data_IF_301214220778
#
_entry.id   IF_301214220778
#
_cell.length_a   1.000
_cell.length_b   1.000
_cell.length_c   1.000
_cell.angle_alpha   90.00
_cell.angle_beta   90.00
_cell.angle_gamma   90.00
#
_symmetry.space_group_name_H-M   'P 1'
#
loop_
_entity.id
_entity.type
_entity.pdbx_description
1 polymer ?
#
# COMPACT_ATOMS: atom_id res chain seq x y z
N UNK A 1 41.85 6.00 40.31
CA UNK A 1 41.21 5.95 39.97
C UNK A 1 40.83 6.78 38.26
N UNK A 2 40.51 5.92 37.55
CA UNK A 2 40.69 6.41 36.18
C UNK A 2 39.34 7.34 35.97
N UNK A 3 39.69 8.44 35.76
CA UNK A 3 38.40 9.91 35.44
C UNK A 3 38.43 9.43 34.33
N UNK A 4 37.31 8.34 33.77
CA UNK A 4 36.61 8.42 32.45
C UNK A 4 36.43 9.92 31.77
N UNK A 5 37.36 10.49 31.55
CA UNK A 5 36.51 11.66 30.79
C UNK A 5 36.07 11.43 29.41
N UNK A 6 34.77 11.18 29.95
CA UNK A 6 33.77 11.55 28.07
C UNK A 6 34.17 12.23 27.34
N UNK A 7 34.66 12.18 26.20
CA UNK A 7 34.59 13.33 25.34
C UNK A 7 33.72 13.59 24.36
N UNK A 8 33.32 14.66 25.04
CA UNK A 8 31.96 14.70 24.45
C UNK A 8 32.01 15.26 22.98
N UNK A 9 32.96 15.16 22.11
CA UNK A 9 33.10 15.71 20.65
C UNK A 9 33.03 14.00 20.22
N UNK A 10 33.55 13.09 20.64
CA UNK A 10 34.19 11.91 20.30
C UNK A 10 32.44 11.18 20.46
N UNK A 11 31.94 11.41 21.73
CA UNK A 11 30.24 11.10 21.74
C UNK A 11 29.27 11.64 21.22
N UNK A 12 29.21 12.87 20.38
CA UNK A 12 28.35 13.09 19.04
C UNK A 12 28.90 12.99 17.93
N UNK A 13 30.31 12.78 17.66
CA UNK A 13 30.52 12.33 16.48
C UNK A 13 30.18 10.51 16.36
N UNK A 14 30.49 9.89 17.02
CA UNK A 14 29.76 8.75 17.35
C UNK A 14 28.31 9.03 17.14
N UNK A 15 27.50 9.36 18.18
CA UNK A 15 25.93 9.76 17.45
C UNK A 15 25.73 10.01 16.52
N UNK A 16 26.03 10.76 15.74
CA UNK A 16 26.34 11.57 14.22
C UNK A 16 26.03 9.94 13.61
N UNK A 17 27.40 9.30 13.02
CA UNK A 17 27.73 8.45 12.65
C UNK A 17 26.39 7.60 13.08
N UNK A 18 26.31 7.05 13.89
CA UNK A 18 25.00 5.90 14.64
C UNK A 18 24.02 6.48 13.72
N UNK A 19 23.34 8.11 14.04
CA UNK A 19 22.01 8.54 13.37
C UNK A 19 22.73 8.37 11.65
N UNK A 20 23.78 8.73 10.99
CA UNK A 20 23.69 8.43 9.75
C UNK A 20 23.77 7.30 9.02
N UNK A 21 24.45 5.89 9.54
CA UNK A 21 24.75 4.79 9.51
C UNK A 21 23.06 4.57 9.31
N UNK A 22 22.00 4.67 10.43
CA UNK A 22 20.53 4.37 10.41
C UNK A 22 19.54 5.09 9.41
N UNK A 23 20.81 5.93 8.64
CA UNK A 23 19.57 6.92 7.56
C UNK A 23 19.37 6.11 6.22
N UNK A 24 20.15 5.13 6.06
CA UNK A 24 20.80 3.92 4.65
C UNK A 24 19.69 2.77 4.86
N UNK A 25 19.23 2.45 6.59
CA UNK A 25 18.54 1.16 6.22
C UNK A 25 17.17 0.77 5.02
N UNK A 26 16.75 -0.51 4.20
CA UNK A 26 16.09 -0.31 3.68
C UNK A 26 15.08 -0.22 4.19
N UNK A 27 14.15 0.31 3.00
CA UNK A 27 12.68 0.07 3.50
C UNK A 27 11.79 -1.35 3.84
N UNK A 28 11.97 -1.54 4.82
CA UNK A 28 11.07 -2.96 5.82
C UNK A 28 9.40 -2.63 5.06
N UNK A 29 8.98 -3.86 4.71
CA UNK A 29 7.52 -3.97 4.75
C UNK A 29 7.59 -3.87 3.18
N UNK A 30 8.29 -3.56 2.46
CA UNK A 30 8.36 -3.24 0.92
C UNK A 30 7.29 -5.07 0.60
N UNK A 31 7.71 -6.31 0.61
CA UNK A 31 7.09 -7.28 0.39
C UNK A 31 5.42 -7.08 0.26
N UNK A 32 5.02 -6.63 2.07
CA UNK A 32 3.81 -6.18 1.87
C UNK A 32 3.07 -5.60 0.55
N UNK A 33 3.84 -4.42 0.59
CA UNK A 33 3.22 -3.60 -0.96
C UNK A 33 3.32 -4.43 -1.86
N UNK A 34 3.98 -5.12 -2.06
CA UNK A 34 4.49 -6.26 -3.39
C UNK A 34 3.21 -6.91 -3.85
N UNK A 35 2.82 -7.88 -2.69
CA UNK A 35 1.77 -8.76 -2.10
C UNK A 35 0.30 -8.26 -2.66
N UNK A 36 0.17 -6.75 -1.96
CA UNK A 36 -1.42 -6.60 -1.80
C UNK A 36 -1.01 -5.55 -3.43
N UNK A 37 -0.23 -5.62 -4.08
CA UNK A 37 -0.45 -4.87 -5.70
C UNK A 37 -0.42 -6.28 -6.23
N UNK A 38 0.05 -7.63 -6.16
CA UNK A 38 -0.12 -8.78 -6.93
C UNK A 38 -1.51 -8.81 -6.63
N UNK A 39 -2.03 -9.24 -5.38
CA UNK A 39 -3.55 -10.07 -5.27
C UNK A 39 -4.37 -9.17 -5.54
N UNK A 40 -4.08 -8.14 -5.33
CA UNK A 40 -5.84 -6.69 -5.64
C UNK A 40 -5.28 -6.01 -7.44
N UNK A 41 -4.47 -6.44 -7.50
CA UNK A 41 -4.10 -6.25 -9.50
C UNK A 41 -4.74 -7.47 -9.96
N UNK A 42 -4.67 -8.85 -9.27
CA UNK A 42 -4.89 -9.43 -9.96
C UNK A 42 -6.81 -9.27 -9.94
N UNK A 43 -7.06 -9.35 -8.73
CA UNK A 43 -8.51 -9.46 -8.43
C UNK A 43 -9.41 -8.42 -9.26
N UNK A 44 -8.39 -7.16 -9.99
CA UNK A 44 -8.91 -6.18 -10.58
C UNK A 44 -9.29 -6.83 -12.02
N UNK A 45 -8.18 -7.04 -12.19
CA UNK A 45 -8.60 -7.88 -14.00
C UNK A 45 -9.32 -9.19 -13.82
N UNK A 46 -9.61 -10.12 -12.95
CA UNK A 46 -10.73 -11.18 -13.06
C UNK A 46 -11.68 -10.37 -12.50
N UNK A 47 -12.03 -9.00 -11.83
CA UNK A 47 -13.81 -8.72 -11.90
C UNK A 47 -13.99 -7.77 -13.02
N UNK A 48 -12.78 -7.45 -13.90
CA UNK A 48 -12.65 -7.24 -15.38
C UNK A 48 -13.43 -7.94 -16.23
N UNK A 49 -12.49 -9.33 -16.36
CA UNK A 49 -13.51 -10.13 -16.93
C UNK A 49 -14.46 -10.58 -16.93
N UNK A 50 -15.02 -10.03 -15.70
CA UNK A 50 -16.35 -11.00 -14.93
C UNK A 50 -17.41 -10.15 -16.05
N UNK A 51 -17.31 -8.43 -15.86
CA UNK A 51 -17.67 -7.39 -16.20
C UNK A 51 -17.86 -7.41 -17.40
N UNK A 52 -17.16 -7.96 -18.15
CA UNK A 52 -17.11 -8.14 -19.67
C UNK A 52 -17.89 -9.44 -20.46
N UNK A 53 -17.82 -9.80 -19.07
CA UNK A 53 -18.54 -11.65 -20.00
C UNK A 53 -17.64 -12.48 -20.39
N UNK A 54 -16.47 -12.13 -20.28
CA UNK A 54 -15.48 -13.04 -20.50
C UNK A 54 -14.73 -14.60 -19.90
N UNK A 55 -15.53 -14.40 -18.46
CA UNK A 55 -15.65 -15.64 -17.68
C UNK A 55 -17.13 -16.01 -17.61
N UNK A 56 -17.71 -16.85 -17.16
CA UNK A 56 -19.32 -17.06 -16.79
C UNK A 56 -19.60 -16.19 -15.29
N UNK A 57 -20.57 -15.52 -15.95
CA UNK A 57 -21.01 -14.48 -14.52
C UNK A 57 -21.67 -15.39 -13.63
N UNK A 58 -21.73 -15.84 -11.99
CA UNK A 58 -22.49 -16.98 -11.48
C UNK A 58 -22.74 -15.55 -10.41
N UNK A 59 -24.62 -15.36 -10.10
CA UNK A 59 -25.07 -14.58 -9.41
C UNK A 59 -24.21 -14.41 -7.74
N UNK A 60 -23.74 -13.21 -7.28
CA UNK A 60 -23.34 -12.90 -6.28
C UNK A 60 -21.57 -13.24 -5.75
N UNK A 61 -21.39 -13.93 -7.21
CA UNK A 61 -19.57 -14.26 -6.64
C UNK A 61 -18.82 -13.13 -7.09
N UNK A 62 -19.57 -11.83 -7.93
CA UNK A 62 -18.32 -10.06 -8.14
C UNK A 62 -17.97 -9.88 -6.51
N UNK A 63 -18.83 -10.25 -5.05
CA UNK A 63 -18.69 -9.78 -4.07
C UNK A 63 -17.86 -10.77 -3.67
N UNK A 64 -17.70 -11.97 -3.75
CA UNK A 64 -17.20 -13.27 -3.27
C UNK A 64 -15.76 -13.01 -3.80
N UNK A 65 -15.24 -12.64 -5.06
CA UNK A 65 -13.81 -12.40 -5.60
C UNK A 65 -12.92 -11.76 -4.80
N UNK A 66 -13.46 -10.42 -4.19
CA UNK A 66 -13.07 -9.39 -3.33
C UNK A 66 -12.96 -9.85 -2.16
N UNK A 67 -13.68 -10.67 -1.51
CA UNK A 67 -13.52 -11.34 0.17
C UNK A 67 -12.64 -12.39 -0.33
N UNK A 68 -12.61 -13.21 -1.28
CA UNK A 68 -11.21 -13.89 -1.20
C UNK A 68 -9.73 -13.36 -1.83
N UNK A 69 -9.82 -12.33 -2.45
CA UNK A 69 -8.98 -11.78 -2.30
C UNK A 69 -8.37 -11.01 -0.78
N UNK A 70 -8.84 -10.32 -0.34
CA UNK A 70 -9.30 -9.70 1.20
C UNK A 70 -8.70 -10.86 2.38
N UNK A 71 -9.07 -12.24 2.17
CA UNK A 71 -8.82 -13.00 3.20
C UNK A 71 -7.54 -13.65 2.64
N UNK A 72 -7.42 -13.67 1.55
CA UNK A 72 -6.09 -14.19 0.84
C UNK A 72 -4.24 -13.33 1.14
N UNK A 73 -5.24 -12.05 0.97
CA UNK A 73 -4.15 -11.04 1.45
C UNK A 73 -3.82 -10.62 3.04
N UNK A 74 -4.77 -11.02 4.11
CA UNK A 74 -4.77 -10.94 5.40
C UNK A 74 -3.90 -12.41 5.90
N UNK A 75 -4.08 -13.24 5.14
CA UNK A 75 -3.08 -14.38 5.48
C UNK A 75 -1.61 -13.92 5.04
N UNK A 76 -1.41 -13.88 3.88
CA UNK A 76 -0.36 -13.29 3.54
C UNK A 76 0.26 -12.26 4.36
N UNK A 77 -0.48 -11.17 4.36
CA UNK A 77 0.29 -10.17 5.54
C UNK A 77 0.54 -10.88 7.09
N UNK A 78 -0.13 -11.47 7.20
CA UNK A 78 0.47 -12.34 8.56
C UNK A 78 1.49 -13.32 8.69
N UNK A 79 1.59 -13.93 7.49
CA UNK A 79 2.86 -14.51 7.45
C UNK A 79 4.25 -13.39 6.90
N UNK A 80 3.91 -12.32 6.22
CA UNK A 80 5.04 -11.92 6.17
C UNK A 80 5.47 -10.70 7.57
N UNK A 81 4.45 -9.86 8.63
CA UNK A 81 4.41 -9.65 9.62
C UNK A 81 5.31 -10.38 10.25
N UNK A 82 4.62 -12.21 10.57
CA UNK A 82 5.73 -12.79 11.66
C UNK A 82 7.26 -13.06 11.05
N UNK A 83 7.57 -13.13 9.44
CA UNK A 83 8.39 -13.19 9.37
C UNK A 83 9.43 -11.81 9.15
N UNK A 84 8.91 -10.76 9.64
CA UNK A 84 9.50 -9.39 9.63
C UNK A 84 9.81 -9.26 11.01
N UNK A 85 8.87 -9.76 12.02
CA UNK A 85 9.62 -9.99 13.51
C UNK A 85 9.98 -10.64 13.84
N UNK A 86 10.78 -11.81 13.29
CA UNK A 86 11.75 -13.01 13.41
C UNK A 86 12.58 -12.26 13.24
N UNK A 87 12.62 -12.04 11.72
CA UNK A 87 14.05 -11.90 10.85
C UNK A 87 15.46 -10.53 11.87
N UNK A 88 14.38 -9.89 12.92
CA UNK A 88 14.93 -8.74 14.06
C UNK A 88 15.66 -7.76 13.02
N UNK A 89 16.54 -6.91 13.45
CA UNK A 89 16.96 -5.91 13.37
C UNK A 89 17.16 -4.66 13.73
N UNK A 90 17.67 -3.58 13.47
CA UNK A 90 17.11 -2.01 13.89
C UNK A 90 15.60 -1.59 12.92
N UNK A 91 14.97 -1.32 13.82
CA UNK A 91 13.57 -0.48 13.27
C UNK A 91 14.12 1.02 13.43
N UNK A 92 14.18 1.69 12.11
CA UNK A 92 14.35 3.13 12.20
C UNK A 92 13.32 4.11 12.11
N UNK A 93 13.50 5.65 12.30
CA UNK A 93 12.64 6.47 12.26
C UNK A 93 11.41 6.71 11.15
N UNK A 94 12.26 6.25 10.08
CA UNK A 94 11.61 6.30 8.65
C UNK A 94 11.13 5.33 8.75
N UNK A 95 11.35 3.93 8.80
CA UNK A 95 10.84 2.19 9.19
C UNK A 95 9.58 2.53 9.89
N UNK A 96 9.59 3.19 10.98
CA UNK A 96 8.45 3.15 11.86
C UNK A 96 7.50 4.11 11.47
N UNK A 97 8.19 5.05 11.00
CA UNK A 97 6.96 6.27 10.54
C UNK A 97 5.94 5.77 9.03
N UNK A 98 6.98 4.91 8.24
CA UNK A 98 6.31 4.06 7.07
C UNK A 98 5.28 3.58 7.18
N UNK A 99 5.93 2.46 8.38
CA UNK A 99 4.80 1.19 8.72
C UNK A 99 3.64 2.12 9.30
N UNK A 100 3.90 3.15 10.02
CA UNK A 100 2.31 3.54 10.82
C UNK A 100 1.32 4.54 9.58
N UNK A 101 2.05 4.81 8.77
CA UNK A 101 1.27 5.57 7.50
C UNK A 101 0.92 4.24 6.66
N UNK A 102 1.23 2.98 6.31
CA UNK A 102 0.86 2.00 5.72
C UNK A 102 -0.31 1.56 6.49
N UNK A 103 -0.47 1.12 7.63
CA UNK A 103 -0.96 0.53 8.56
C UNK A 103 -2.42 1.42 8.93
N UNK A 104 -1.89 2.80 9.28
CA UNK A 104 -3.47 3.63 9.58
C UNK A 104 -4.01 3.56 7.83
N UNK A 105 -3.29 3.74 6.88
CA UNK A 105 -4.54 3.63 5.27
C UNK A 105 -4.85 2.58 5.60
N UNK A 106 -4.39 1.40 5.48
CA UNK A 106 -5.02 -0.10 5.83
C UNK A 106 -6.21 -0.21 6.51
N UNK A 107 -6.09 0.31 7.59
CA UNK A 107 -7.52 0.62 8.62
C UNK A 107 -8.24 1.27 7.79
N UNK A 108 -7.45 2.30 7.21
CA UNK A 108 -8.60 3.76 6.84
C UNK A 108 -9.17 2.81 5.49
N UNK A 109 -8.90 2.60 4.42
CA UNK A 109 -9.85 1.94 3.70
C UNK A 109 -10.76 0.73 3.91
N UNK A 110 -10.38 -0.20 5.42
CA UNK A 110 -11.40 -0.79 5.68
C UNK A 110 -12.60 -0.11 6.51
N UNK A 111 -12.24 0.65 7.28
CA UNK A 111 -13.64 1.74 7.35
C UNK A 111 -14.09 2.08 6.51
N UNK A 112 -13.66 3.23 5.36
CA UNK A 112 -14.56 3.39 4.43
C UNK A 112 -14.83 2.31 3.93
N UNK A 113 -14.62 0.50 3.37
CA UNK A 113 -15.62 -0.04 3.08
C UNK A 113 -16.51 -0.43 4.16
N UNK A 114 -16.41 -0.39 5.36
CA UNK A 114 -17.99 -0.40 6.29
C UNK A 114 -18.65 0.49 6.04
N UNK A 115 -18.00 1.93 6.00
CA UNK A 115 -19.20 2.55 5.88
C UNK A 115 -19.65 3.06 4.67
N UNK A 116 -19.28 2.60 3.68
CA UNK A 116 -20.22 2.23 2.27
C UNK A 116 -20.80 0.84 2.24
N UNK A 117 -20.63 0.32 3.09
CA UNK A 117 -21.54 -0.83 2.69
C UNK A 117 -23.14 -0.53 4.14
N UNK A 118 -22.74 0.04 5.21
CA UNK A 118 -23.96 0.66 5.81
C UNK A 118 -24.79 1.92 5.17
N UNK A 119 -23.87 2.35 4.43
CA UNK A 119 -24.60 3.31 3.36
C UNK A 119 -25.71 2.68 2.37
N UNK A 120 -25.09 2.14 1.87
CA UNK A 120 -25.90 0.98 1.02
C UNK A 120 -26.91 0.26 1.39
N UNK A 121 -27.13 -0.07 3.34
CA UNK A 121 -28.16 -0.56 3.55
C UNK A 121 -28.99 0.24 4.14
N UNK A 122 -28.47 1.55 4.39
CA UNK A 122 -29.30 2.47 4.60
C UNK A 122 -29.90 3.37 3.91
N UNK A 123 -29.53 3.65 2.53
CA UNK A 123 -30.05 4.43 1.91
C UNK A 123 -30.81 3.34 0.28
N UNK A 124 -29.57 2.64 -0.31
CA UNK A 124 -30.08 1.85 -1.57
C UNK A 124 -29.97 2.64 -2.53
N UNK A 125 -30.16 2.24 -3.94
CA UNK A 125 -30.50 2.63 -5.08
C UNK A 125 -29.46 3.34 -5.68
N UNK A 126 -29.43 3.97 -6.99
CA UNK A 126 -28.02 4.76 -7.83
C UNK A 126 -27.60 5.28 -7.02
N UNK A 127 -27.45 6.35 -6.37
CA UNK A 127 -26.34 6.56 -5.38
C UNK A 127 -25.02 5.83 -5.08
N UNK A 128 -25.82 4.73 -4.37
CA UNK A 128 -24.59 3.43 -3.82
C UNK A 128 -23.65 2.74 -4.96
N UNK A 129 -24.32 2.99 -6.34
CA UNK A 129 -23.81 1.65 -7.42
C UNK A 129 -22.11 3.55 -7.81
N UNK A 130 -23.01 4.48 -7.79
CA UNK A 130 -21.40 5.88 -8.21
C UNK A 130 -20.57 5.79 -6.89
N UNK A 131 -21.10 5.93 -5.38
CA UNK A 131 -20.03 5.43 -4.61
C UNK A 131 -19.41 4.71 -4.33
N UNK A 132 -19.51 3.53 -5.44
CA UNK A 132 -18.75 1.86 -4.97
C UNK A 132 -17.68 2.08 -6.04
N UNK A 133 -18.20 2.53 -7.44
CA UNK A 133 -17.29 3.20 -8.50
C UNK A 133 -16.09 4.24 -8.39
N UNK A 134 -16.60 4.68 -7.16
CA UNK A 134 -14.97 5.95 -6.90
C UNK A 134 -14.43 5.07 -6.11
N UNK A 135 -14.62 3.69 -5.73
CA UNK A 135 -13.20 2.83 -4.56
C UNK A 135 -12.26 3.05 -5.15
N UNK A 136 -11.69 2.54 -6.36
CA UNK A 136 -10.78 2.60 -7.08
C UNK A 136 -9.58 3.73 -6.98
N UNK A 137 -10.94 5.09 -7.14
CA UNK A 137 -9.90 6.39 -7.53
C UNK A 137 -9.66 6.52 -5.69
N UNK A 138 -10.24 6.56 -4.76
CA UNK A 138 -9.93 6.95 -3.41
C UNK A 138 -9.04 6.15 -3.21
N UNK A 139 -8.72 4.82 -3.19
CA UNK A 139 -7.31 3.76 -2.38
C UNK A 139 -5.86 4.64 -3.53
N UNK A 140 -6.54 4.90 -4.54
CA UNK A 140 -5.07 5.73 -5.08
C UNK A 140 -4.73 6.83 -4.47
N UNK A 141 -5.42 7.40 -4.37
CA UNK A 141 -5.29 8.88 -3.10
C UNK A 141 -4.36 8.69 -1.71
N UNK A 142 -5.30 7.39 -1.30
CA UNK A 142 -4.89 6.59 0.25
C UNK A 142 -2.93 6.62 -0.06
N UNK A 143 -2.93 5.56 -1.37
CA UNK A 143 -1.47 5.83 -2.04
C UNK A 143 -0.64 6.29 -2.16
N UNK A 144 -0.87 7.38 -3.06
CA UNK A 144 -0.78 8.94 -2.91
C UNK A 144 -0.31 8.98 -1.60
N UNK A 145 -0.72 9.11 -0.70
CA UNK A 145 -0.28 9.81 0.58
C UNK A 145 0.72 8.82 1.36
N UNK A 146 0.41 7.78 1.35
CA UNK A 146 1.42 6.23 1.53
C UNK A 146 2.76 6.55 1.26
N UNK A 147 2.67 7.11 -0.09
CA UNK A 147 4.20 6.81 -1.12
C UNK A 147 4.33 8.39 -0.69
N UNK A 148 4.12 9.26 -0.64
CA UNK A 148 4.70 10.87 -0.29
C UNK A 148 5.22 10.59 1.32
N UNK A 149 4.26 10.28 1.99
CA UNK A 149 5.35 10.48 2.80
C UNK A 149 6.50 9.45 3.54
N UNK A 150 6.33 7.98 2.89
CA UNK A 150 7.47 7.06 2.40
C UNK A 150 9.00 8.02 1.95
N UNK A 151 8.36 8.82 0.70
CA UNK A 151 9.41 9.37 -0.12
C UNK A 151 9.80 11.13 0.83
N UNK A 152 9.46 11.11 1.85
CA UNK A 152 9.53 12.37 2.67
C UNK A 152 10.43 11.60 3.62
N UNK A 153 10.19 10.71 4.15
CA UNK A 153 10.79 9.67 5.00
C UNK A 153 12.52 9.09 4.73
N UNK A 154 12.13 8.86 3.56
CA UNK A 154 13.55 8.25 2.93
C UNK A 154 14.37 9.16 2.06
N UNK A 155 13.77 10.38 1.88
CA UNK A 155 14.59 11.44 0.90
C UNK A 155 14.75 11.24 -0.31
N UNK A 156 13.58 10.42 -1.26
CA UNK A 156 13.56 9.23 -2.21
C UNK A 156 12.83 10.16 -3.19
N UNK A 157 13.26 10.55 -4.05
CA UNK A 157 12.72 11.39 -5.58
C UNK A 157 11.92 10.71 -6.43
N UNK A 158 12.64 8.69 -6.57
CA UNK A 158 11.96 7.57 -6.85
C UNK A 158 10.45 7.72 -5.97
N UNK A 159 10.64 7.76 -4.75
CA UNK A 159 9.06 7.37 -4.18
C UNK A 159 8.10 8.37 -4.36
N UNK A 160 8.85 10.13 -4.14
CA UNK A 160 7.93 11.14 -4.57
C UNK A 160 7.08 10.83 -6.14
N UNK A 161 7.69 9.76 -7.27
CA UNK A 161 6.86 9.95 -8.58
C UNK A 161 6.17 8.53 -8.43
N UNK A 162 6.12 8.00 -7.49
CA UNK A 162 5.07 6.57 -7.40
C UNK A 162 3.75 7.41 -6.55
N UNK A 163 4.35 8.46 -5.61
CA UNK A 163 3.08 9.16 -5.15
C UNK A 163 2.34 9.90 -5.99
N UNK A 164 3.08 11.23 -7.06
CA UNK A 164 2.35 11.36 -7.95
C UNK A 164 1.60 10.87 -8.87
N UNK A 165 2.14 9.78 -9.11
CA UNK A 165 1.46 8.69 -10.13
C UNK A 165 0.03 8.39 -9.58
N UNK A 166 0.37 8.04 -8.25
CA UNK A 166 -1.03 7.67 -7.63
C UNK A 166 -1.94 8.21 -7.75
N UNK A 167 -1.82 9.92 -6.96
CA UNK A 167 -2.31 10.90 -7.18
C UNK A 167 -2.92 11.14 -8.47
N UNK A 168 -2.13 10.93 -9.68
CA UNK A 168 -2.99 11.48 -11.11
C UNK A 168 -3.83 10.17 -11.41
N UNK A 169 -3.45 8.81 -11.02
CA UNK A 169 -4.46 7.52 -11.40
C UNK A 169 -5.98 7.78 -10.89
N UNK A 170 -6.08 8.45 -9.23
CA UNK A 170 -6.83 8.77 -8.87
C UNK A 170 -8.15 9.75 -9.73
N UNK A 171 -8.04 10.38 -10.47
CA UNK A 171 -8.92 11.34 -11.14
C UNK A 171 -8.93 11.01 -12.21
N UNK A 172 -8.21 10.11 -12.63
CA UNK A 172 -8.24 8.81 -13.93
C UNK A 172 -8.89 7.59 -13.84
N UNK A 173 -9.12 7.29 -12.98
CA UNK A 173 -9.48 6.11 -12.43
C UNK A 173 -11.44 6.72 -12.37
N UNK A 174 -11.35 7.92 -11.51
CA UNK A 174 -12.74 8.46 -11.72
C UNK A 174 -13.46 8.97 -12.71
N UNK A 175 -12.60 9.27 -14.01
CA UNK A 175 -13.40 9.54 -15.18
C UNK A 175 -13.76 8.09 -15.74
N UNK A 176 -13.12 6.90 -15.53
CA UNK A 176 -13.31 5.61 -15.76
C UNK A 176 -15.02 5.32 -15.10
N UNK A 177 -15.42 6.19 -14.33
CA UNK A 177 -16.18 5.64 -13.29
C UNK A 177 -17.18 5.11 -14.20
N UNK A 178 -17.78 3.63 -14.28
CA UNK A 178 -19.33 3.28 -14.67
C UNK A 178 -18.59 2.15 -16.38
N UNK A 179 -17.21 2.75 -16.48
CA UNK A 179 -16.54 1.55 -18.05
C UNK A 179 -15.77 0.61 -17.16
N UNK A 180 -16.15 -0.29 -17.81
CA UNK A 180 -15.43 -1.99 -17.61
C UNK A 180 -13.96 -1.23 -17.32
N UNK A 181 -13.14 -0.70 -18.33
CA UNK A 181 -12.17 -0.44 -18.41
C UNK A 181 -11.36 0.04 -17.00
N UNK A 182 -12.21 0.49 -16.07
CA UNK A 182 -11.74 1.07 -15.15
C UNK A 182 -10.88 0.21 -14.04
N UNK A 183 -11.50 -1.20 -14.28
CA UNK A 183 -10.65 -2.87 -13.53
C UNK A 183 -9.13 -2.96 -14.14
N UNK A 184 -9.23 -3.04 -15.60
CA UNK A 184 -8.29 -3.02 -16.23
C UNK A 184 -7.14 -1.86 -15.73
N UNK A 185 -7.48 -0.02 -15.90
CA UNK A 185 -6.27 0.67 -15.66
C UNK A 185 -6.28 0.57 -13.98
N UNK A 186 -7.04 0.21 -12.90
CA UNK A 186 -6.82 0.07 -11.73
C UNK A 186 -5.95 -1.40 -11.61
N UNK A 187 -5.72 -2.21 -11.94
CA UNK A 187 -4.88 -3.64 -12.28
C UNK A 187 -3.63 -3.02 -12.98
N UNK A 188 -3.39 -2.49 -14.04
CA UNK A 188 -2.17 -1.66 -13.91
C UNK A 188 -1.50 -0.88 -12.95
N UNK A 189 -2.60 0.28 -12.27
CA UNK A 189 -1.91 1.25 -11.73
C UNK A 189 -1.34 0.52 -9.81
N UNK A 190 -2.18 -1.11 -9.72
CA UNK A 190 -1.60 -1.94 -8.54
C UNK A 190 -0.48 -2.68 -9.39
N UNK A 191 -0.23 -2.96 -9.62
CA UNK A 191 1.20 -3.65 -10.60
C UNK A 191 2.08 -2.80 -11.00
N UNK A 192 1.81 -1.09 -11.52
CA UNK A 192 3.16 -0.88 -11.45
C UNK A 192 3.23 0.33 -10.33
N UNK A 193 2.66 0.87 -9.93
CA UNK A 193 2.61 1.69 -8.64
C UNK A 193 2.89 1.07 -7.52
N UNK A 194 2.28 -0.10 -6.85
CA UNK A 194 2.59 -1.22 -5.80
C UNK A 194 3.54 -1.92 -5.70
N UNK A 195 3.19 -3.09 -6.82
CA UNK A 195 3.75 -4.48 -6.81
C UNK A 195 4.93 -4.51 -7.33
N UNK A 196 5.06 -3.65 -8.28
CA UNK A 196 6.52 -3.70 -9.21
C UNK A 196 7.87 -2.91 -7.89
N UNK A 197 7.09 -1.53 -7.54
CA UNK A 197 8.11 -0.95 -6.82
C UNK A 197 8.09 -1.74 -5.22
N UNK A 198 7.50 -2.18 -4.57
CA UNK A 198 7.38 -3.44 -3.48
C UNK A 198 8.89 -4.37 -3.63
N UNK A 199 8.89 -5.37 -4.93
CA UNK A 199 9.59 -6.07 -5.25
C UNK A 199 11.17 -5.24 -5.85
N UNK A 200 11.03 -4.17 -6.53
CA UNK A 200 11.79 -3.49 -6.84
C UNK A 200 12.96 -3.27 -4.94
N UNK A 201 12.08 -2.70 -4.22
CA UNK A 201 12.68 -2.15 -2.53
C UNK A 201 13.02 -3.41 -2.27
N UNK A 202 12.21 -4.56 -2.56
CA UNK A 202 12.86 -5.71 -1.14
C UNK A 202 13.86 -6.29 -2.23
N UNK A 203 14.23 -6.14 -3.18
CA UNK A 203 15.67 -6.90 -3.80
C UNK A 203 16.56 -5.96 -3.45
N UNK A 204 16.36 -4.38 -3.36
CA UNK A 204 17.24 -3.63 -2.83
C UNK A 204 18.06 -3.77 -1.92
N UNK A 205 16.99 -4.13 -1.02
CA UNK A 205 17.30 -4.70 0.73
C UNK A 205 18.18 -6.22 0.74
N UNK A 206 18.43 -6.64 0.07
CA UNK A 206 18.99 -7.76 -0.08
C UNK A 206 20.14 -7.70 -0.61
N UNK A 207 21.07 -6.56 -1.07
CA UNK A 207 22.29 -6.38 -1.52
C UNK A 207 22.84 -5.62 -0.60
#
# INVERSE_FOLDING_TARGET
>A
MTENTEDPVADIAWMRRLAEEGADSPMRGASILMSAGLIFGAASVFHWAQITDRIPQVDGITGIGWLVATLLFFVVLMVIINRLKRAGGVMTASNRATNTVWSALGWGIFAMFASMMALGWRVGGEGVEIAFGLIPSVIMVFYGIGWAVSAAMYKSRLLWGLAVGSFVAAPLLAALTSDPDQYLAYAAALFLLMALPGYLLMRGARR
#
